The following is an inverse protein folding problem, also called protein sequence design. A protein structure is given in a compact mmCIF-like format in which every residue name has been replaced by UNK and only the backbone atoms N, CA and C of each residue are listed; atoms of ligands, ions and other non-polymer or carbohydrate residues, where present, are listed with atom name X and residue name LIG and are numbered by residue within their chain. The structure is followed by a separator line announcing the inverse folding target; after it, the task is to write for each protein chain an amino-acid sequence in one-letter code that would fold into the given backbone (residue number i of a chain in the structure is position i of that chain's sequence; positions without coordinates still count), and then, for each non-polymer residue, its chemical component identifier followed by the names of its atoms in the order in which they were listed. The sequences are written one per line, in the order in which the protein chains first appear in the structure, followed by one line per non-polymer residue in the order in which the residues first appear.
data_IF_290141898193
#
_entry.id   IF_290141898193
#
_cell.length_a   1.000
_cell.length_b   1.000
_cell.length_c   1.000
_cell.angle_alpha   90.00
_cell.angle_beta   90.00
_cell.angle_gamma   90.00
#
_symmetry.space_group_name_H-M   'P 1'
#
loop_
_entity.id
_entity.type
_entity.pdbx_description
1 polymer ?
#
# COMPACT_ATOMS: atom_id res chain seq x y z
N UNK A 1 -8.68 5.16 10.93
CA UNK A 1 -8.33 3.79 10.68
C UNK A 1 -6.73 3.16 10.89
N UNK A 2 -6.52 1.79 11.32
CA UNK A 2 -5.33 2.08 11.57
C UNK A 2 -4.93 0.26 11.07
N UNK A 3 -4.10 0.41 9.74
CA UNK A 3 -3.96 -0.76 9.26
C UNK A 3 -3.04 -1.31 9.89
N UNK A 4 -3.39 -2.97 10.17
CA UNK A 4 -2.36 -3.74 10.71
C UNK A 4 -1.58 -4.41 9.68
N UNK A 5 -1.87 -4.97 8.94
CA UNK A 5 -0.91 -5.51 7.98
C UNK A 5 -1.61 -5.19 6.65
N UNK A 6 -0.35 -5.19 5.67
CA UNK A 6 -1.12 -5.47 4.17
C UNK A 6 0.09 -6.30 3.41
N UNK A 7 -1.27 -6.83 2.58
CA UNK A 7 -0.36 -8.25 1.27
C UNK A 7 -0.25 -7.44 0.36
N UNK A 8 1.20 -7.77 -0.34
CA UNK A 8 1.55 -7.20 -1.49
C UNK A 8 1.85 -8.18 -2.22
N UNK A 9 0.96 -8.26 -3.56
CA UNK A 9 1.80 -9.11 -4.92
C UNK A 9 2.45 -8.19 -5.38
N UNK A 10 3.37 -9.56 -6.21
CA UNK A 10 4.56 -9.34 -7.22
C UNK A 10 3.98 -8.15 -8.13
N UNK A 11 3.89 -7.11 -8.98
CA UNK A 11 3.70 -6.47 -10.12
C UNK A 11 5.04 -6.91 -11.31
N UNK A 12 4.56 -6.40 -12.37
CA UNK A 12 6.04 -5.75 -13.20
C UNK A 12 7.25 -5.44 -12.76
N UNK A 13 7.95 -5.33 -13.55
CA UNK A 13 9.50 -4.54 -12.95
C UNK A 13 9.98 -4.65 -11.22
N UNK A 14 9.49 -5.68 -10.82
CA UNK A 14 9.92 -5.37 -9.18
C UNK A 14 9.27 -4.47 -8.33
N UNK A 15 8.37 -4.12 -9.01
CA UNK A 15 6.91 -3.30 -7.96
C UNK A 15 5.97 -4.31 -7.36
N UNK A 16 6.10 -3.81 -6.00
CA UNK A 16 5.23 -4.22 -4.96
C UNK A 16 3.99 -3.67 -4.95
N UNK A 17 2.81 -4.37 -5.27
CA UNK A 17 1.41 -3.66 -5.41
C UNK A 17 0.09 -4.02 -3.73
N UNK A 18 -0.02 -3.53 -3.64
CA UNK A 18 -1.65 -3.80 -2.36
C UNK A 18 -1.88 -4.27 -2.84
N UNK A 19 -2.12 -5.89 -2.54
CA UNK A 19 -3.56 -6.76 -3.03
C UNK A 19 -4.52 -6.83 -1.58
N UNK A 20 -4.37 -6.80 -0.43
CA UNK A 20 -5.26 -6.14 0.76
C UNK A 20 -4.65 -6.02 1.63
N UNK A 21 -5.78 -5.55 2.82
CA UNK A 21 -5.31 -4.65 3.81
C UNK A 21 -5.83 -5.32 4.92
N UNK A 22 -5.43 -5.52 6.17
CA UNK A 22 -5.73 -6.25 7.36
C UNK A 22 -6.45 -4.88 8.27
N UNK A 23 -7.69 -5.00 8.52
CA UNK A 23 -8.30 -3.58 9.70
C UNK A 23 -9.11 -4.35 10.61
N UNK A 24 -9.04 -4.28 12.10
CA UNK A 24 -9.72 -4.72 13.26
C UNK A 24 -9.66 -6.37 12.77
N UNK A 25 -8.60 -6.83 12.24
CA UNK A 25 -8.68 -8.09 12.07
C UNK A 25 -9.31 -8.79 11.22
N UNK A 26 -10.10 -8.25 10.39
CA UNK A 26 -10.82 -8.24 8.60
C UNK A 26 -9.91 -7.96 7.91
N UNK A 27 -9.84 -8.88 6.64
CA UNK A 27 -9.10 -9.01 5.64
C UNK A 27 -9.76 -8.28 4.18
N UNK A 28 -9.35 -7.13 3.85
CA UNK A 28 -10.45 -6.46 3.46
C UNK A 28 -9.52 -6.10 1.51
N UNK A 29 -10.25 -6.71 -0.15
CA UNK A 29 -9.03 -7.06 -0.78
C UNK A 29 -9.22 -5.23 -1.30
N UNK A 30 -7.71 -5.00 -1.85
CA UNK A 30 -8.09 -3.83 -2.78
C UNK A 30 -8.35 -4.03 -3.84
N UNK A 31 -10.09 -3.00 -4.16
CA UNK A 31 -10.35 -3.17 -5.51
C UNK A 31 -9.70 -2.24 -6.50
N UNK A 32 -9.01 -1.34 -6.19
CA UNK A 32 -8.49 -0.77 -7.40
C UNK A 32 -7.40 0.52 -6.24
N UNK A 33 -6.16 0.86 -7.15
CA UNK A 33 -5.58 1.94 -6.75
C UNK A 33 -5.49 3.15 -7.21
N UNK A 34 -5.88 4.11 -6.69
CA UNK A 34 -6.27 5.58 -7.26
C UNK A 34 -5.02 6.33 -7.63
N UNK A 35 -4.14 6.28 -6.76
CA UNK A 35 -2.42 6.89 -6.88
C UNK A 35 -1.09 5.34 -6.31
N UNK A 36 -0.69 5.65 -6.64
CA UNK A 36 0.93 5.17 -6.41
C UNK A 36 1.88 6.53 -6.98
N UNK A 37 2.55 6.78 -5.09
CA UNK A 37 3.78 7.55 -5.01
C UNK A 37 4.99 6.71 -4.66
N UNK A 38 6.35 7.14 -5.51
CA UNK A 38 7.20 6.96 -4.54
C UNK A 38 8.01 7.59 -4.34
N UNK A 39 8.55 8.00 -3.15
CA UNK A 39 9.05 9.66 -2.37
C UNK A 39 10.77 8.71 -1.98
N UNK A 40 11.31 9.11 -3.20
CA UNK A 40 12.83 9.15 -2.73
C UNK A 40 13.47 10.25 -2.05
N UNK A 41 14.35 9.75 -0.53
CA UNK A 41 14.67 10.67 0.06
C UNK A 41 16.10 10.60 0.05
N UNK A 42 16.06 12.26 -0.16
CA UNK A 42 17.67 12.76 -1.14
C UNK A 42 18.38 12.72 0.02
N UNK A 43 18.32 12.51 1.09
CA UNK A 43 19.32 12.96 2.08
C UNK A 43 19.64 11.72 2.99
N UNK A 44 18.37 10.42 2.39
CA UNK A 44 18.59 9.35 3.06
C UNK A 44 18.88 8.18 2.34
N UNK A 45 19.45 6.88 2.50
CA UNK A 45 18.80 5.94 1.44
C UNK A 45 17.29 5.30 1.50
N UNK A 46 16.40 5.72 2.22
CA UNK A 46 15.14 5.11 2.43
C UNK A 46 14.19 5.83 1.13
N UNK A 47 13.83 4.49 1.00
CA UNK A 47 12.99 5.06 -0.37
C UNK A 47 11.32 4.40 0.52
N UNK A 48 10.13 5.82 0.31
CA UNK A 48 9.07 5.68 0.65
C UNK A 48 7.49 5.16 -0.07
N UNK A 49 7.54 3.74 -0.67
CA UNK A 49 5.78 3.65 -1.74
C UNK A 49 4.83 4.46 -0.46
N UNK A 50 4.08 5.32 -1.19
CA UNK A 50 2.60 5.49 -0.74
C UNK A 50 1.90 4.98 -1.85
N UNK A 51 0.67 4.62 -1.43
CA UNK A 51 -0.50 3.85 -2.25
C UNK A 51 -1.88 4.35 -1.61
N UNK A 52 -2.69 4.83 -2.63
CA UNK A 52 -3.90 5.26 -2.13
C UNK A 52 -5.01 3.97 -3.06
N UNK A 53 -5.81 3.67 -1.39
CA UNK A 53 -6.50 2.43 -2.41
C UNK A 53 -7.83 2.56 -1.98
N UNK A 54 -8.63 1.91 -3.01
CA UNK A 54 -10.64 1.86 -3.07
C UNK A 54 -10.25 0.67 -2.54
N UNK A 55 -11.24 0.04 -1.19
CA UNK A 55 -11.26 -1.39 -0.97
C UNK A 55 -12.46 -2.19 -1.62
N UNK A 56 -13.15 -3.04 -1.46
CA UNK A 56 -13.80 -4.19 -1.89
C UNK A 56 -15.08 -3.20 -1.05
N UNK A 57 -15.36 -2.73 0.33
CA UNK A 57 -16.49 -2.48 0.70
C UNK A 57 -16.47 -0.78 0.60
N UNK A 58 -16.23 -0.32 -0.34
CA UNK A 58 -16.02 0.95 -1.06
C UNK A 58 -14.90 2.30 0.16
N UNK A 59 -14.23 1.69 0.94
CA UNK A 59 -13.54 2.30 2.11
C UNK A 59 -12.42 2.97 0.96
N UNK A 60 -11.54 4.52 1.23
CA UNK A 60 -10.16 4.62 0.90
C UNK A 60 -9.33 4.93 1.99
N UNK A 61 -8.13 3.88 1.93
CA UNK A 61 -6.84 4.04 2.73
C UNK A 61 -5.75 4.07 2.30
N UNK A 62 -4.72 4.78 3.24
CA UNK A 62 -3.69 5.25 2.67
C UNK A 62 -2.37 4.24 2.83
N UNK A 63 -1.90 3.25 1.91
CA UNK A 63 -1.02 2.43 2.51
C UNK A 63 0.71 3.34 2.63
N UNK A 64 1.53 2.62 3.55
CA UNK A 64 2.69 3.46 3.10
C UNK A 64 3.93 2.12 3.54
N UNK A 65 4.55 2.33 2.96
CA UNK A 65 5.82 0.92 2.84
C UNK A 65 7.29 1.73 2.79
N UNK A 66 7.61 1.42 4.11
CA UNK A 66 9.00 2.14 3.67
C UNK A 66 9.87 1.01 3.28
N UNK A 67 10.82 0.74 2.48
CA UNK A 67 12.01 0.55 1.60
C UNK A 67 13.19 0.53 2.43
N UNK A 68 13.90 -0.49 3.04
CA UNK A 68 15.39 -0.27 3.29
C UNK A 68 16.25 -0.55 2.09
#
# INVERSE_FOLDING_TARGET
MKIERVEYYAGGCGEEKPLAVYIGGERLLVKEIISAKRILDKDSPRQKDIFECLLINGERVRVEKERE
#
